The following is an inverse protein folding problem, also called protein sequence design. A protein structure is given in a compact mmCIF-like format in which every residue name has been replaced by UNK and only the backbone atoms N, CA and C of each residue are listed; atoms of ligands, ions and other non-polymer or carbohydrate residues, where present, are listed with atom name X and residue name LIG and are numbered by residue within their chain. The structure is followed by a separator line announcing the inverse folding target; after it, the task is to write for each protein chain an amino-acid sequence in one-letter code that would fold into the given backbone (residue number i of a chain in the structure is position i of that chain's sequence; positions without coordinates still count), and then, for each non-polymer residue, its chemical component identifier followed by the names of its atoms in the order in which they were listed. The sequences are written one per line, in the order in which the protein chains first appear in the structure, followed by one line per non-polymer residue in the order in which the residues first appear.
data_IF_574438281189
#
_entry.id   IF_574438281189
#
_cell.length_a   1.000
_cell.length_b   1.000
_cell.length_c   1.000
_cell.angle_alpha   90.00
_cell.angle_beta   90.00
_cell.angle_gamma   90.00
#
_symmetry.space_group_name_H-M   'P 1'
#
loop_
_entity.id
_entity.type
_entity.pdbx_description
1 polymer ?
#
# COMPACT_ATOMS: atom_id res chain seq x y z
N UNK A 1 70.69 58.63 -33.66
CA UNK A 1 71.09 58.30 -32.47
C UNK A 1 70.20 58.21 -31.22
N UNK A 2 70.32 57.93 -30.26
CA UNK A 2 69.24 56.64 -29.20
C UNK A 2 68.62 58.05 -28.63
N UNK A 3 67.10 57.88 -27.81
CA UNK A 3 67.11 58.35 -26.54
C UNK A 3 66.02 57.22 -26.43
N UNK A 4 65.77 57.20 -25.16
CA UNK A 4 65.13 56.15 -23.98
C UNK A 4 64.00 56.57 -24.14
N UNK A 5 62.55 55.49 -23.90
CA UNK A 5 61.14 55.53 -23.28
C UNK A 5 61.79 55.74 -21.85
N UNK A 6 60.92 56.45 -21.47
CA UNK A 6 59.90 56.49 -20.00
C UNK A 6 58.98 56.63 -20.12
N UNK A 7 58.21 55.33 -19.01
CA UNK A 7 57.05 55.39 -19.43
C UNK A 7 56.34 56.09 -18.05
N UNK A 8 55.63 56.45 -18.23
CA UNK A 8 54.57 57.32 -17.20
C UNK A 8 53.02 56.03 -17.53
N UNK A 9 52.56 55.72 -16.08
CA UNK A 9 50.99 54.97 -15.67
C UNK A 9 50.14 56.33 -16.08
N UNK A 10 49.07 56.43 -17.05
CA UNK A 10 48.21 56.38 -16.80
C UNK A 10 46.87 55.27 -16.80
N UNK A 11 46.46 55.25 -15.28
CA UNK A 11 45.56 54.16 -14.64
C UNK A 11 43.95 54.33 -15.73
N UNK A 12 43.72 53.23 -16.44
CA UNK A 12 42.56 52.85 -16.80
C UNK A 12 41.54 53.04 -16.22
N UNK A 13 40.84 53.49 -15.90
CA UNK A 13 39.50 53.32 -14.83
C UNK A 13 38.86 51.84 -15.92
N UNK A 14 38.51 50.65 -15.45
CA UNK A 14 37.79 49.59 -15.97
C UNK A 14 35.93 50.47 -15.91
N UNK A 15 35.51 50.36 -16.32
CA UNK A 15 34.14 50.49 -15.97
C UNK A 15 33.79 48.80 -15.93
N UNK A 16 33.10 48.43 -15.35
CA UNK A 16 32.15 47.01 -15.23
C UNK A 16 31.22 47.26 -15.35
N UNK A 17 30.51 47.62 -16.59
CA UNK A 17 28.82 47.18 -17.06
C UNK A 17 28.53 45.54 -15.70
N UNK A 18 27.62 45.77 -14.59
CA UNK A 18 26.92 44.85 -14.47
C UNK A 18 25.07 44.85 -14.94
N UNK A 19 25.64 44.13 -15.95
CA UNK A 19 24.64 43.57 -16.48
C UNK A 19 23.73 42.59 -16.10
N UNK A 20 22.61 43.28 -15.13
CA UNK A 20 22.30 42.27 -13.59
C UNK A 20 20.87 41.30 -14.97
N UNK A 21 21.23 40.67 -15.44
CA UNK A 21 20.25 39.81 -15.99
C UNK A 21 19.47 38.97 -14.65
N UNK A 22 18.29 40.02 -14.64
CA UNK A 22 17.02 39.33 -13.48
C UNK A 22 16.06 38.08 -14.22
N UNK A 23 16.72 36.98 -14.17
CA UNK A 23 15.50 35.66 -14.72
C UNK A 23 14.44 35.54 -13.81
N UNK A 24 13.87 36.44 -14.30
CA UNK A 24 12.00 36.23 -13.69
C UNK A 24 11.83 34.83 -14.02
N UNK A 25 11.23 34.32 -13.38
CA UNK A 25 10.87 32.98 -12.89
C UNK A 25 9.86 33.30 -12.97
N UNK A 26 9.16 33.01 -14.27
CA UNK A 26 7.72 32.90 -14.47
C UNK A 26 7.20 31.43 -13.75
N UNK A 27 6.79 31.47 -12.33
CA UNK A 27 5.96 30.69 -12.05
C UNK A 27 3.96 30.59 -13.01
N UNK A 28 4.55 30.27 -13.58
CA UNK A 28 2.73 30.08 -14.28
C UNK A 28 1.52 29.47 -13.35
N UNK A 29 1.05 31.20 -13.19
CA UNK A 29 -0.13 30.97 -12.07
C UNK A 29 -0.96 29.95 -13.18
N UNK A 30 -1.45 28.58 -12.76
CA UNK A 30 -2.43 27.97 -13.11
C UNK A 30 -3.82 28.84 -13.20
N UNK A 31 -4.22 29.42 -14.08
CA UNK A 31 -5.46 30.12 -14.09
C UNK A 31 -6.12 29.37 -14.60
N UNK A 32 -7.25 28.51 -13.50
CA UNK A 32 -8.45 27.81 -13.79
C UNK A 32 -9.13 28.90 -15.00
N UNK A 33 -8.87 27.82 -16.68
CA UNK A 33 -9.76 28.78 -17.21
C UNK A 33 -11.29 28.14 -17.11
N UNK A 34 -12.02 29.40 -17.26
CA UNK A 34 -13.61 28.73 -16.30
C UNK A 34 -14.14 28.65 -17.66
N UNK A 35 -13.64 28.14 -18.78
CA UNK A 35 -14.42 27.73 -19.83
C UNK A 35 -13.86 26.36 -20.49
N UNK A 36 -13.06 25.58 -19.66
CA UNK A 36 -12.62 24.54 -19.72
C UNK A 36 -14.24 23.42 -19.33
N UNK A 37 -14.98 22.84 -20.05
CA UNK A 37 -15.96 21.81 -19.28
C UNK A 37 -15.26 20.98 -18.63
N UNK A 38 -14.85 20.92 -17.38
CA UNK A 38 -14.58 19.95 -16.43
C UNK A 38 -15.60 19.47 -16.24
N UNK A 39 -15.48 18.35 -16.44
CA UNK A 39 -16.27 16.52 -16.28
C UNK A 39 -16.49 17.44 -14.80
N UNK A 40 -17.46 17.47 -14.03
CA UNK A 40 -18.12 17.26 -12.78
C UNK A 40 -17.37 15.55 -12.58
N UNK A 41 -16.62 15.26 -11.89
CA UNK A 41 -15.94 13.72 -11.23
C UNK A 41 -17.06 13.77 -9.92
N UNK A 42 -17.86 13.05 -9.41
CA UNK A 42 -19.43 12.72 -8.66
C UNK A 42 -18.16 12.09 -7.38
N UNK A 43 -18.25 12.53 -6.28
CA UNK A 43 -17.73 12.45 -4.69
C UNK A 43 -16.20 12.84 -4.83
N UNK A 44 -15.54 12.46 -3.75
CA UNK A 44 -14.64 12.31 -3.75
C UNK A 44 -12.91 11.29 -3.96
N UNK A 45 -12.14 11.82 -4.02
CA UNK A 45 -11.33 10.33 -4.47
C UNK A 45 -9.91 10.71 -3.21
N UNK A 46 -10.22 10.14 -2.44
CA UNK A 46 -9.88 9.54 -0.73
C UNK A 46 -9.39 8.31 -0.49
N UNK A 47 -8.38 8.02 -0.42
CA UNK A 47 -7.71 6.81 0.26
C UNK A 47 -7.18 5.87 -1.43
N UNK A 48 -7.72 5.81 -1.78
CA UNK A 48 -7.36 5.26 -3.52
C UNK A 48 -6.47 6.28 -4.40
N UNK A 49 -5.32 5.49 -5.10
CA UNK A 49 -4.44 6.31 -6.07
C UNK A 49 -4.95 5.80 -7.33
N UNK A 50 -4.99 7.08 -8.20
CA UNK A 50 -5.11 6.81 -9.27
C UNK A 50 -4.45 5.71 -10.22
N UNK A 51 -5.38 4.81 -10.95
CA UNK A 51 -3.93 3.51 -11.83
C UNK A 51 -3.57 4.18 -13.24
N UNK A 52 -2.50 4.26 -13.82
CA UNK A 52 -2.32 3.97 -15.10
C UNK A 52 -1.86 2.73 -15.78
N UNK A 53 -2.67 2.44 -17.26
CA UNK A 53 -2.42 1.53 -17.51
C UNK A 53 -2.51 1.66 -19.48
N UNK A 54 -1.82 1.29 -19.68
CA UNK A 54 -2.11 1.05 -21.77
C UNK A 54 -3.19 -0.16 -21.61
N UNK A 55 -4.73 0.55 -21.73
CA UNK A 55 -5.52 -0.65 -22.06
C UNK A 55 -6.31 -1.15 -23.07
N UNK A 56 -5.67 -0.35 -24.46
CA UNK A 56 -6.34 -0.97 -25.63
C UNK A 56 -5.31 -1.31 -26.33
N UNK A 57 -3.73 -0.88 -25.83
CA UNK A 57 -2.57 -1.59 -26.63
C UNK A 57 -2.08 -0.17 -27.43
N UNK A 58 -2.51 0.59 -27.64
CA UNK A 58 -1.63 2.16 -27.92
C UNK A 58 -0.82 2.67 -27.73
N UNK A 59 0.00 1.91 -26.48
CA UNK A 59 1.70 2.69 -26.35
C UNK A 59 1.18 4.30 -25.45
N UNK A 60 0.17 4.55 -25.01
CA UNK A 60 -0.41 5.31 -23.96
C UNK A 60 -0.72 4.66 -22.89
N UNK A 61 -0.69 5.66 -22.17
CA UNK A 61 -1.90 5.49 -20.55
C UNK A 61 -2.59 6.11 -20.63
N UNK A 62 -3.93 5.61 -20.19
CA UNK A 62 -5.26 5.59 -19.81
C UNK A 62 -5.19 6.22 -18.17
N UNK A 63 -5.66 6.59 -17.79
CA UNK A 63 -6.07 7.11 -16.23
C UNK A 63 -7.39 6.89 -15.74
N UNK A 64 -7.33 5.77 -14.88
CA UNK A 64 -8.85 5.33 -13.94
C UNK A 64 -8.37 6.00 -12.41
N UNK A 65 -9.62 6.81 -12.12
CA UNK A 65 -9.94 7.58 -11.08
C UNK A 65 -10.74 6.92 -10.41
N UNK A 66 -10.78 6.30 -8.59
CA UNK A 66 -11.82 6.04 -8.34
C UNK A 66 -12.66 6.93 -7.09
N UNK A 67 -13.97 6.82 -6.97
CA UNK A 67 -14.22 7.97 -6.05
C UNK A 67 -14.90 7.09 -4.74
N UNK A 68 -14.74 8.25 -3.95
CA UNK A 68 -15.78 7.70 -2.29
C UNK A 68 -17.62 7.40 -2.79
N UNK A 69 -17.99 7.77 -3.97
CA UNK A 69 -19.60 7.65 -4.21
C UNK A 69 -19.42 6.41 -5.25
N UNK A 70 -18.54 5.12 -5.22
CA UNK A 70 -18.75 3.92 -5.70
C UNK A 70 -18.52 3.98 -6.91
N UNK A 71 -17.83 5.03 -7.73
CA UNK A 71 -17.27 5.51 -9.25
C UNK A 71 -16.27 5.24 -9.67
N UNK A 72 -16.27 4.60 -10.46
CA UNK A 72 -14.18 4.51 -11.21
C UNK A 72 -14.69 5.33 -12.70
N UNK A 73 -13.76 6.28 -12.95
CA UNK A 73 -13.67 7.36 -14.25
C UNK A 73 -12.30 6.63 -14.51
N UNK A 74 -12.66 6.91 -16.06
CA UNK A 74 -11.66 6.53 -17.21
C UNK A 74 -11.42 7.73 -17.84
N UNK A 75 -10.42 8.16 -18.03
CA UNK A 75 -9.96 8.98 -19.30
C UNK A 75 -8.50 8.45 -20.28
N UNK A 76 -8.44 9.07 -21.54
CA UNK A 76 -7.56 8.64 -22.33
C UNK A 76 -6.40 9.92 -21.88
N UNK A 77 -5.22 9.83 -22.70
CA UNK A 77 -4.07 10.27 -22.04
C UNK A 77 -4.58 11.93 -22.34
N UNK A 78 -4.82 12.16 -23.06
CA UNK A 78 -5.57 13.91 -23.54
C UNK A 78 -6.32 14.31 -22.98
N UNK A 79 -7.23 13.43 -21.79
CA UNK A 79 -8.01 13.97 -20.64
C UNK A 79 -9.67 13.51 -21.16
N UNK A 80 -9.54 12.91 -22.49
CA UNK A 80 -11.15 12.83 -22.99
C UNK A 80 -11.65 11.61 -22.10
N UNK A 81 -12.99 11.18 -21.96
CA UNK A 81 -13.28 10.31 -21.56
C UNK A 81 -13.52 9.20 -22.06
N UNK A 82 -13.29 7.58 -21.15
CA UNK A 82 -13.28 6.67 -22.00
C UNK A 82 -15.23 6.04 -22.02
N UNK A 83 -15.41 5.80 -23.27
CA UNK A 83 -16.41 5.09 -23.61
C UNK A 83 -16.62 3.67 -22.73
N UNK A 84 -18.31 3.73 -21.82
CA UNK A 84 -18.30 2.43 -21.26
C UNK A 84 -17.67 2.89 -19.52
N UNK A 85 -16.91 4.11 -19.28
CA UNK A 85 -16.61 5.03 -18.06
C UNK A 85 -17.43 6.40 -17.95
N UNK A 86 -18.15 6.43 -16.71
CA UNK A 86 -17.75 5.76 -15.43
C UNK A 86 -18.17 4.67 -15.14
N UNK A 87 -17.89 3.39 -14.37
CA UNK A 87 -18.19 2.05 -14.32
C UNK A 87 -19.14 2.11 -12.13
N UNK A 88 -19.98 1.64 -12.19
CA UNK A 88 -20.42 1.94 -10.83
C UNK A 88 -20.24 0.47 -9.92
N UNK A 89 -19.76 0.38 -8.29
CA UNK A 89 -20.35 -0.73 -7.83
C UNK A 89 -21.42 -0.45 -7.00
N UNK A 90 -22.67 -0.09 -7.44
CA UNK A 90 -23.56 0.57 -6.70
C UNK A 90 -23.70 1.61 -5.55
N UNK A 91 -22.83 2.24 -5.78
CA UNK A 91 -22.32 3.36 -4.45
C UNK A 91 -21.79 3.00 -3.05
N UNK A 92 -20.95 1.55 -3.29
CA UNK A 92 -20.09 1.35 -2.34
C UNK A 92 -18.92 2.26 -2.46
N UNK A 93 -18.52 2.43 -1.51
CA UNK A 93 -17.69 3.56 -1.44
C UNK A 93 -15.89 2.80 -1.86
N UNK A 94 -15.10 3.42 -2.62
CA UNK A 94 -14.12 2.79 -3.01
C UNK A 94 -12.94 3.42 -2.39
N UNK A 95 -11.89 2.79 -0.99
CA UNK A 95 -10.44 3.24 -0.69
C UNK A 95 -9.79 2.82 -1.28
N UNK A 96 -10.10 1.43 -2.18
CA UNK A 96 -9.14 0.52 -2.90
C UNK A 96 -8.76 0.88 -3.93
N UNK A 97 -7.34 1.32 -4.50
CA UNK A 97 -6.48 1.43 -5.86
C UNK A 97 -6.88 0.30 -6.94
N UNK A 98 -7.55 0.48 -8.08
CA UNK A 98 -8.09 -0.37 -9.29
C UNK A 98 -6.31 -1.04 -9.58
N UNK A 99 -6.27 -2.61 -9.69
CA UNK A 99 -5.21 -3.32 -10.65
C UNK A 99 -5.68 -3.37 -11.81
N UNK A 100 -4.45 -3.46 -12.80
CA UNK A 100 -4.70 -3.84 -14.02
C UNK A 100 -3.59 -4.62 -14.67
N UNK A 101 -4.63 -5.90 -15.16
CA UNK A 101 -3.42 -6.65 -16.11
C UNK A 101 -4.32 -7.52 -17.32
N UNK A 102 -3.95 -8.61 -17.84
CA UNK A 102 -4.47 -9.38 -18.55
C UNK A 102 -4.81 -10.75 -17.33
N UNK A 103 -6.07 -11.11 -16.92
CA UNK A 103 -6.23 -11.89 -15.66
C UNK A 103 -6.94 -13.22 -16.61
N UNK A 104 -7.26 -12.89 -18.24
CA UNK A 104 -7.87 -13.67 -18.59
C UNK A 104 -7.10 -14.44 -19.50
N UNK A 105 -6.48 -14.20 -19.96
CA UNK A 105 -5.07 -14.74 -20.53
C UNK A 105 -5.52 -14.49 -22.52
N UNK A 106 -6.23 -13.12 -22.72
CA UNK A 106 -6.92 -12.69 -23.81
C UNK A 106 -5.61 -11.85 -25.07
N UNK A 107 -4.65 -11.58 -24.04
CA UNK A 107 -3.86 -10.62 -24.60
C UNK A 107 -4.20 -9.00 -24.32
N UNK A 108 -5.56 -8.97 -24.10
CA UNK A 108 -6.51 -7.39 -23.42
C UNK A 108 -5.49 -7.32 -21.76
N UNK A 109 -5.39 -6.30 -21.73
CA UNK A 109 -5.73 -6.15 -19.59
C UNK A 109 -7.03 -5.42 -19.59
N UNK A 110 -7.20 -5.82 -18.26
CA UNK A 110 -9.08 -5.76 -17.27
C UNK A 110 -7.86 -5.10 -15.98
N UNK A 111 -9.27 -4.03 -15.98
CA UNK A 111 -9.19 -3.10 -14.53
C UNK A 111 -10.19 -4.47 -13.62
N UNK A 112 -9.51 -4.46 -12.59
CA UNK A 112 -9.77 -4.81 -11.26
C UNK A 112 -10.12 -3.96 -9.83
N UNK A 113 -11.18 -3.85 -9.87
CA UNK A 113 -11.98 -2.91 -8.92
C UNK A 113 -12.08 -3.54 -7.60
N UNK A 114 -12.17 -2.95 -6.00
CA UNK A 114 -12.71 -3.55 -4.96
C UNK A 114 -13.25 -2.32 -4.34
N UNK A 115 -14.39 -2.81 -3.72
CA UNK A 115 -14.99 -1.61 -2.11
C UNK A 115 -15.69 -1.85 -1.49
N UNK A 116 -16.53 -1.01 -0.80
CA UNK A 116 -17.54 -1.56 0.33
C UNK A 116 -17.04 -1.05 1.53
N UNK A 117 -17.09 -0.28 2.05
CA UNK A 117 -16.57 0.29 3.62
C UNK A 117 -17.50 0.19 4.99
N UNK A 118 -16.97 -0.45 5.95
CA UNK A 118 -17.71 -0.45 7.11
C UNK A 118 -18.77 -1.13 7.16
N UNK A 119 -19.81 -0.49 7.24
CA UNK A 119 -20.96 -1.08 7.25
C UNK A 119 -21.55 -1.48 5.76
N UNK A 120 -20.87 -1.46 4.65
CA UNK A 120 -20.94 -1.82 3.72
C UNK A 120 -20.48 -3.48 2.99
N UNK A 121 -21.69 -4.32 2.27
CA UNK A 121 -20.82 -5.27 1.58
C UNK A 121 -19.71 -4.95 1.15
N UNK A 122 -18.66 -5.68 1.11
CA UNK A 122 -17.71 -5.69 0.29
C UNK A 122 -18.10 -6.16 -1.16
N UNK A 123 -17.33 -6.02 -2.32
CA UNK A 123 -17.76 -6.13 -3.97
C UNK A 123 -15.65 -5.89 -4.14
N UNK A 124 -15.63 -7.37 -5.20
CA UNK A 124 -14.71 -7.17 -5.99
C UNK A 124 -15.03 -7.69 -7.34
N UNK A 125 -14.86 -6.84 -8.35
CA UNK A 125 -15.17 -6.91 -9.93
C UNK A 125 -14.32 -6.83 -10.60
N UNK A 126 -14.24 -7.07 -11.92
CA UNK A 126 -13.16 -6.99 -12.90
C UNK A 126 -14.07 -6.89 -14.01
N UNK A 127 -13.35 -5.62 -15.07
CA UNK A 127 -14.01 -5.02 -16.19
C UNK A 127 -12.96 -5.01 -17.55
N UNK A 128 -13.78 -5.31 -18.39
CA UNK A 128 -12.83 -4.85 -19.72
C UNK A 128 -12.65 -3.22 -19.69
N UNK A 129 -11.36 -3.39 -20.89
CA UNK A 129 -11.29 -1.86 -21.11
C UNK A 129 -12.44 -0.87 -21.60
N UNK A 130 -13.58 -1.54 -22.00
CA UNK A 130 -14.51 -0.78 -22.55
C UNK A 130 -15.44 -0.80 -21.54
N UNK A 131 -14.92 -0.97 -20.07
CA UNK A 131 -16.43 -0.66 -19.47
C UNK A 131 -17.00 -1.77 -19.01
N UNK A 132 -16.78 -3.01 -19.69
CA UNK A 132 -18.27 -4.71 -19.39
C UNK A 132 -17.43 -5.17 -18.14
N UNK A 133 -18.57 -5.56 -17.38
CA UNK A 133 -18.22 -6.15 -16.59
C UNK A 133 -18.31 -7.70 -16.80
N UNK A 134 -17.02 -8.27 -16.12
CA UNK A 134 -16.47 -9.91 -16.41
C UNK A 134 -17.34 -10.91 -15.57
N UNK A 135 -16.77 -10.12 -13.89
CA UNK A 135 -17.58 -11.06 -13.05
C UNK A 135 -17.21 -10.03 -11.75
N UNK A 136 -18.02 -10.38 -10.47
CA UNK A 136 -18.07 -9.98 -9.70
C UNK A 136 -17.97 -11.04 -8.58
N UNK A 137 -17.18 -10.52 -7.30
CA UNK A 137 -17.69 -11.17 -6.01
C UNK A 137 -18.31 -10.37 -4.69
N UNK A 138 -19.05 -10.97 -3.97
CA UNK A 138 -19.70 -10.32 -3.14
C UNK A 138 -18.61 -11.16 -2.16
N UNK A 139 -17.50 -10.45 -1.13
CA UNK A 139 -17.39 -11.45 0.39
C UNK A 139 -18.00 -11.48 1.18
N UNK A 140 -18.26 -12.59 1.59
CA UNK A 140 -19.21 -13.18 2.75
C UNK A 140 -20.69 -12.43 2.94
N UNK A 141 -21.22 -12.65 1.48
CA UNK A 141 -22.87 -11.84 1.30
C UNK A 141 -23.50 -12.20 2.19
N UNK A 142 -23.86 -13.01 3.74
CA UNK A 142 -24.32 -12.85 4.86
C UNK A 142 -23.95 -12.72 5.90
N UNK A 143 -22.82 -12.32 6.19
CA UNK A 143 -22.57 -11.54 7.17
C UNK A 143 -23.47 -10.01 7.33
N UNK A 144 -24.29 -10.27 7.81
CA UNK A 144 -24.97 -9.27 8.21
C UNK A 144 -24.22 -8.79 10.11
N UNK A 145 -23.92 -7.83 10.12
CA UNK A 145 -23.53 -7.48 11.46
C UNK A 145 -23.42 -7.91 12.99
N UNK A 146 -22.30 -9.10 13.02
CA UNK A 146 -21.36 -8.74 14.12
C UNK A 146 -20.98 -7.88 14.23
N UNK A 147 -20.11 -7.80 15.18
CA UNK A 147 -19.82 -6.33 15.68
C UNK A 147 -18.52 -5.70 14.88
N UNK A 148 -18.39 -6.36 14.07
CA UNK A 148 -17.02 -5.71 13.14
C UNK A 148 -17.49 -5.48 11.25
N UNK A 149 -18.91 -5.09 11.16
CA UNK A 149 -19.20 -4.71 9.97
C UNK A 149 -19.64 -5.82 8.74
N UNK A 150 -19.90 -5.26 7.88
CA UNK A 150 -20.05 -5.87 6.44
C UNK A 150 -18.92 -6.35 5.80
N UNK A 151 -18.38 -7.39 5.06
CA UNK A 151 -17.34 -7.64 4.32
C UNK A 151 -16.82 -6.98 3.54
N UNK A 152 -16.51 -5.27 3.73
CA UNK A 152 -16.32 -4.28 3.12
C UNK A 152 -14.25 -5.13 2.72
N UNK A 153 -13.89 -3.64 1.40
CA UNK A 153 -12.91 -4.27 1.25
C UNK A 153 -12.10 -2.77 1.19
N UNK A 154 -11.47 -2.84 1.88
CA UNK A 154 -10.11 -1.29 1.93
C UNK A 154 -9.07 -1.59 1.18
N UNK A 155 -8.51 -2.87 1.24
CA UNK A 155 -7.34 -3.02 0.63
C UNK A 155 -7.49 -2.71 -1.23
N UNK A 156 -6.48 -2.90 -1.72
CA UNK A 156 -5.86 -3.20 -3.07
C UNK A 156 -6.29 -4.43 -3.98
N UNK A 157 -6.56 -4.63 -5.15
CA UNK A 157 -6.48 -6.10 -5.60
C UNK A 157 -5.36 -6.48 -5.82
N UNK A 158 -4.56 -7.32 -5.63
CA UNK A 158 -3.33 -7.96 -6.07
C UNK A 158 -3.05 -8.84 -7.23
N UNK A 159 -2.65 -8.60 -8.25
CA UNK A 159 -2.65 -9.36 -9.32
C UNK A 159 -1.23 -10.57 -9.41
N UNK A 160 -1.73 -11.39 -9.49
CA UNK A 160 -0.30 -12.43 -9.47
C UNK A 160 -0.78 -13.93 -9.62
N UNK A 161 0.23 -14.55 -10.55
CA UNK A 161 -0.19 -16.00 -11.04
C UNK A 161 0.07 -16.75 -10.08
N UNK A 162 -0.99 -17.32 -9.33
CA UNK A 162 -0.50 -17.89 -7.88
C UNK A 162 -0.82 -19.09 -7.95
N UNK A 163 -1.25 -19.99 -9.25
CA UNK A 163 -1.62 -21.45 -9.24
C UNK A 163 -0.33 -22.17 -10.47
N UNK A 164 -0.03 -20.76 -11.37
CA UNK A 164 1.34 -21.47 -12.25
C UNK A 164 0.68 -21.36 -13.54
N UNK A 165 -0.75 -21.06 -13.63
CA UNK A 165 -1.25 -21.40 -14.82
C UNK A 165 -1.22 -20.29 -16.29
N UNK A 166 -0.05 -19.42 -15.93
CA UNK A 166 0.29 -18.38 -16.95
C UNK A 166 -1.17 -17.27 -17.07
N UNK A 167 -2.10 -17.24 -15.93
CA UNK A 167 -3.03 -16.14 -16.01
C UNK A 167 -2.90 -15.65 -14.85
N UNK A 168 -3.45 -14.48 -14.49
CA UNK A 168 -3.19 -13.28 -13.42
C UNK A 168 -4.24 -13.77 -12.25
N UNK A 169 -4.42 -14.21 -11.58
CA UNK A 169 -5.54 -14.60 -10.31
C UNK A 169 -5.41 -13.08 -9.50
N UNK A 170 -6.52 -12.81 -8.79
CA UNK A 170 -6.77 -11.92 -8.01
C UNK A 170 -6.71 -12.41 -6.47
N UNK A 171 -5.70 -11.57 -5.67
CA UNK A 171 -5.35 -11.93 -4.30
C UNK A 171 -5.99 -10.69 -3.96
N UNK A 172 -6.91 -10.54 -2.81
CA UNK A 172 -7.39 -9.63 -1.54
C UNK A 172 -8.01 -9.26 -0.12
N UNK A 173 -7.44 -8.81 0.22
CA UNK A 173 -7.86 -8.66 2.14
C UNK A 173 -8.85 -8.11 2.33
N UNK A 174 -9.81 -8.67 3.16
CA UNK A 174 -11.32 -7.97 3.29
C UNK A 174 -11.15 -8.20 4.70
N UNK A 175 -12.75 -7.50 5.17
CA UNK A 175 -13.02 -7.27 6.98
C UNK A 175 -13.48 -7.91 7.43
N UNK A 176 -14.23 -8.86 6.58
CA UNK A 176 -14.72 -10.31 7.17
C UNK A 176 -13.34 -11.51 7.38
N UNK A 177 -12.32 -10.72 7.74
CA UNK A 177 -10.89 -11.28 8.09
C UNK A 177 -10.18 -12.49 7.25
N UNK A 178 -10.94 -12.23 6.17
CA UNK A 178 -10.23 -13.46 4.99
C UNK A 178 -9.64 -12.62 4.35
N UNK A 179 -8.65 -13.82 3.26
CA UNK A 179 -8.12 -13.11 2.10
C UNK A 179 -8.84 -14.38 1.47
N UNK A 180 -9.08 -13.42 0.18
CA UNK A 180 -9.41 -14.62 -0.97
C UNK A 180 -8.56 -14.59 -2.22
N UNK A 181 -8.39 -15.59 -3.13
CA UNK A 181 -7.69 -16.12 -3.57
C UNK A 181 -8.91 -16.30 -5.08
N UNK A 182 -8.65 -15.53 -6.30
CA UNK A 182 -10.12 -15.95 -6.62
C UNK A 182 -9.37 -15.87 -8.52
N UNK A 183 -9.76 -16.33 -9.05
CA UNK A 183 -9.29 -17.08 -10.66
C UNK A 183 -9.87 -15.67 -11.38
N UNK A 184 -8.90 -14.93 -12.06
CA UNK A 184 -9.24 -13.76 -12.73
C UNK A 184 -9.80 -14.03 -13.65
N UNK A 185 -9.98 -15.12 -14.58
CA UNK A 185 -10.72 -15.62 -15.77
C UNK A 185 -12.52 -15.12 -15.41
N UNK A 186 -12.63 -16.26 -14.29
CA UNK A 186 -14.14 -16.26 -13.52
C UNK A 186 -14.73 -15.30 -12.57
N UNK A 187 -13.52 -15.34 -11.82
CA UNK A 187 -14.32 -14.43 -10.64
C UNK A 187 -14.71 -15.34 -9.27
N UNK A 188 -14.54 -16.76 -9.41
CA UNK A 188 -14.29 -17.96 -8.62
C UNK A 188 -13.40 -18.19 -7.83
N UNK A 189 -13.66 -18.99 -6.54
CA UNK A 189 -12.28 -19.03 -6.30
C UNK A 189 -11.21 -20.16 -6.87
N UNK A 190 -10.13 -19.99 -6.28
CA UNK A 190 -9.24 -20.14 -7.12
C UNK A 190 -8.93 -21.81 -6.86
N UNK A 191 -8.75 -21.81 -5.98
CA UNK A 191 -8.72 -23.74 -5.14
C UNK A 191 -9.65 -23.76 -4.62
N UNK A 192 -9.71 -25.28 -4.91
CA UNK A 192 -11.31 -26.07 -4.40
C UNK A 192 -11.54 -25.82 -3.05
N UNK A 193 -12.63 -26.16 -2.74
CA UNK A 193 -13.04 -25.80 -0.80
C UNK A 193 -12.84 -27.19 -0.15
N UNK A 194 -11.61 -28.15 -0.49
CA UNK A 194 -10.34 -28.22 0.38
C UNK A 194 -9.27 -27.76 1.17
N UNK A 195 -8.98 -26.58 -0.15
CA UNK A 195 -7.70 -25.53 0.23
C UNK A 195 -8.37 -23.92 0.92
N UNK A 196 -9.93 -24.08 1.24
CA UNK A 196 -10.43 -22.75 1.20
C UNK A 196 -11.15 -23.17 2.55
N UNK A 197 -11.72 -21.91 3.00
CA UNK A 197 -12.60 -21.99 4.32
C UNK A 197 -13.86 -21.78 3.77
N UNK A 198 -14.97 -21.90 5.26
CA UNK A 198 -15.85 -22.16 4.72
C UNK A 198 -17.11 -20.60 4.11
N UNK A 199 -16.63 -19.78 4.07
CA UNK A 199 -16.52 -18.29 3.06
C UNK A 199 -16.07 -19.08 1.51
N UNK A 200 -15.35 -19.95 1.22
CA UNK A 200 -14.44 -19.93 0.07
C UNK A 200 -13.14 -19.07 -0.09
N UNK A 201 -13.12 -18.91 0.99
CA UNK A 201 -11.51 -17.83 1.16
C UNK A 201 -10.35 -18.62 1.39
N UNK A 202 -9.11 -18.12 1.20
CA UNK A 202 -8.08 -19.22 0.65
C UNK A 202 -7.66 -19.09 2.72
N UNK A 203 -7.10 -17.56 3.37
CA UNK A 203 -6.94 -17.56 5.05
C UNK A 203 -7.72 -17.03 5.56
N UNK A 204 -7.94 -17.10 6.85
CA UNK A 204 -8.21 -16.72 7.88
C UNK A 204 -7.53 -15.79 8.63
N UNK A 205 -7.54 -14.81 8.95
CA UNK A 205 -6.60 -13.92 10.16
C UNK A 205 -7.12 -13.85 11.58
N UNK A 206 -8.51 -13.86 11.51
CA UNK A 206 -9.25 -13.90 12.93
C UNK A 206 -9.46 -12.48 13.21
N UNK A 207 -9.44 -10.97 12.43
CA UNK A 207 -9.53 -9.91 13.00
C UNK A 207 -9.83 -9.09 11.07
N UNK A 208 -10.34 -8.10 10.97
CA UNK A 208 -10.52 -7.37 9.57
C UNK A 208 -8.88 -6.83 9.36
N UNK A 209 -8.77 -7.11 7.89
CA UNK A 209 -7.66 -6.25 7.25
C UNK A 209 -7.62 -5.40 6.65
N UNK A 210 -6.70 -4.73 7.01
CA UNK A 210 -6.89 -3.26 6.20
C UNK A 210 -5.42 -2.91 5.22
N UNK A 211 -4.57 -3.74 5.34
CA UNK A 211 -3.46 -4.24 4.79
C UNK A 211 -3.66 -4.50 3.23
N UNK A 212 -3.27 -4.36 2.03
CA UNK A 212 -2.93 -4.87 0.97
C UNK A 212 -1.83 -6.08 0.73
N UNK A 213 -2.11 -7.39 0.89
CA UNK A 213 -1.12 -8.21 0.66
C UNK A 213 0.24 -7.97 -0.03
N UNK A 214 1.22 -8.01 0.15
CA UNK A 214 2.50 -8.70 -0.82
C UNK A 214 2.59 -10.07 -1.12
N UNK A 215 2.66 -9.93 -2.75
CA UNK A 215 3.00 -11.50 -3.27
C UNK A 215 4.64 -11.99 -3.60
N UNK A 216 5.13 -12.32 -3.72
CA UNK A 216 6.33 -12.90 -4.16
C UNK A 216 7.19 -14.14 -3.59
N UNK A 217 8.14 -14.64 -4.32
CA UNK A 217 8.51 -15.64 -4.00
C UNK A 217 10.00 -14.98 -2.73
N UNK A 218 9.39 -16.02 -1.24
CA UNK A 218 9.57 -15.13 0.02
C UNK A 218 10.95 -16.20 0.27
N UNK A 219 11.05 -17.70 0.11
CA UNK A 219 11.50 -18.32 0.43
C UNK A 219 12.33 -19.09 -0.37
N UNK A 220 12.18 -18.49 -1.94
CA UNK A 220 13.11 -18.90 -2.70
C UNK A 220 12.51 -20.18 -3.59
N UNK A 221 11.52 -21.04 -3.25
CA UNK A 221 11.09 -22.29 -4.01
C UNK A 221 10.43 -22.36 -5.51
N UNK A 222 10.85 -20.93 -5.91
CA UNK A 222 9.93 -20.83 -7.28
C UNK A 222 8.69 -20.70 -7.37
N UNK A 223 7.73 -21.22 -6.20
CA UNK A 223 6.55 -20.60 -6.34
C UNK A 223 6.17 -19.25 -5.06
N UNK A 224 4.99 -18.34 -5.76
CA UNK A 224 4.94 -17.08 -4.96
C UNK A 224 4.33 -17.99 -3.47
N UNK A 225 4.67 -16.66 -2.78
CA UNK A 225 4.06 -16.45 -1.55
C UNK A 225 2.99 -15.24 -1.43
N UNK A 226 2.72 -15.70 0.12
CA UNK A 226 1.53 -14.27 0.16
C UNK A 226 2.01 -13.99 1.61
N UNK A 227 2.18 -12.30 2.24
CA UNK A 227 2.33 -12.07 2.95
C UNK A 227 1.55 -10.98 3.40
N UNK A 228 0.91 -11.19 4.42
CA UNK A 228 0.01 -10.64 5.43
C UNK A 228 0.81 -10.00 6.63
N UNK A 229 0.24 -8.49 6.62
CA UNK A 229 0.09 -7.82 7.99
C UNK A 229 -1.45 -7.40 8.76
N UNK A 230 -1.35 -7.46 9.74
CA UNK A 230 -3.16 -7.54 10.36
C UNK A 230 -2.51 -6.67 11.75
N UNK A 231 -3.67 -6.57 12.51
CA UNK A 231 -4.31 -6.68 13.71
C UNK A 231 -4.27 -8.03 14.22
N UNK A 232 -5.00 -8.41 15.38
CA UNK A 232 -5.65 -9.63 16.01
C UNK A 232 -6.55 -9.48 17.14
N UNK A 233 -7.72 -9.41 17.05
CA UNK A 233 -7.99 -9.41 18.62
C UNK A 233 -8.66 -10.60 19.26
N UNK A 234 -9.35 -11.59 18.32
CA UNK A 234 -9.88 -12.65 18.20
C UNK A 234 -9.24 -13.69 17.92
N UNK A 235 -8.57 -14.57 19.18
CA UNK A 235 -8.07 -15.68 18.90
C UNK A 235 -9.43 -16.72 19.00
N UNK A 236 -10.03 -17.74 17.79
CA UNK A 236 -10.84 -18.39 17.53
C UNK A 236 -9.43 -19.82 17.62
N UNK A 237 -9.38 -20.43 18.56
CA UNK A 237 -8.15 -21.42 18.05
C UNK A 237 -8.74 -22.57 17.35
N UNK A 238 -9.60 -22.39 16.47
CA UNK A 238 -10.05 -23.29 16.01
C UNK A 238 -10.26 -23.27 14.55
N UNK A 239 -10.14 -22.21 13.48
CA UNK A 239 -10.11 -22.13 12.62
C UNK A 239 -8.40 -22.22 11.51
N UNK A 240 -8.29 -22.94 11.50
CA UNK A 240 -6.71 -23.48 10.57
C UNK A 240 -5.28 -23.90 11.18
N UNK A 241 -5.52 -24.80 12.68
CA UNK A 241 -4.51 -25.33 12.99
C UNK A 241 -3.40 -25.61 14.26
N UNK A 242 -3.73 -23.40 14.38
CA UNK A 242 -3.23 -22.52 15.35
C UNK A 242 -3.28 -23.19 16.76
N UNK A 243 -2.50 -24.02 17.04
CA UNK A 243 -2.60 -24.23 18.93
C UNK A 243 -1.86 -23.66 19.88
N UNK A 244 -0.91 -22.07 18.92
CA UNK A 244 0.22 -21.91 19.91
C UNK A 244 -0.33 -19.94 20.47
N UNK A 245 -1.15 -19.37 19.35
CA UNK A 245 -0.97 -18.16 18.95
C UNK A 245 -1.77 -17.34 20.41
N UNK A 246 -2.68 -17.91 21.39
CA UNK A 246 -3.11 -17.75 22.60
C UNK A 246 -2.48 -17.18 23.65
N UNK A 247 -1.15 -18.05 23.34
CA UNK A 247 0.35 -17.90 24.04
C UNK A 247 1.22 -16.38 23.92
N UNK A 248 1.38 -16.83 22.28
CA UNK A 248 1.95 -15.67 21.73
C UNK A 248 2.08 -14.40 22.11
N UNK A 249 0.55 -13.58 22.52
CA UNK A 249 -0.33 -12.32 22.53
C UNK A 249 -0.49 -11.93 23.66
N UNK A 250 -0.41 -13.12 24.92
CA UNK A 250 -0.39 -12.87 26.49
C UNK A 250 0.24 -12.73 27.29
N UNK A 251 1.93 -12.58 26.83
CA UNK A 251 3.32 -12.89 27.48
C UNK A 251 3.18 -11.15 27.51
N UNK A 252 2.80 -10.74 28.62
CA UNK A 252 3.77 -9.63 29.70
C UNK A 252 2.97 -7.97 28.48
N UNK A 253 1.55 -7.74 28.45
CA UNK A 253 1.69 -6.40 29.01
C UNK A 253 0.89 -6.18 30.78
N UNK A 254 1.49 -4.65 30.90
CA UNK A 254 0.63 -4.69 32.81
C UNK A 254 -0.46 -3.59 32.01
N UNK A 255 -1.33 -4.12 31.05
CA UNK A 255 -2.61 -3.13 31.30
C UNK A 255 -3.71 -3.74 31.89
N UNK A 256 -4.66 -3.31 32.75
CA UNK A 256 -5.22 -3.70 33.44
C UNK A 256 -6.66 -3.81 33.30
N UNK A 257 -6.52 -4.26 31.76
CA UNK A 257 -7.95 -4.78 31.03
C UNK A 257 -8.01 -6.11 30.79
N UNK A 258 -9.03 -6.74 31.32
CA UNK A 258 -9.31 -8.56 31.14
C UNK A 258 -9.23 -8.74 29.03
N UNK A 259 -9.07 -7.50 28.64
CA UNK A 259 -9.46 -7.97 27.45
C UNK A 259 -8.38 -8.06 26.31
N UNK A 260 -8.31 -9.03 25.92
CA UNK A 260 -6.68 -9.44 24.95
C UNK A 260 -6.76 -8.76 23.32
N UNK A 261 -6.71 -7.08 23.43
CA UNK A 261 -6.28 -7.02 22.30
C UNK A 261 -5.54 -5.99 21.69
N UNK A 262 -4.91 -5.80 20.48
CA UNK A 262 -3.88 -5.14 19.56
C UNK A 262 -2.72 -6.52 19.89
N UNK A 263 -2.57 -7.67 18.80
CA UNK A 263 -1.70 -8.38 19.12
C UNK A 263 -1.43 -8.08 17.36
N UNK A 264 -0.48 -7.41 16.91
CA UNK A 264 0.25 -7.28 15.24
C UNK A 264 0.13 -8.61 15.16
N UNK A 265 0.07 -9.00 14.02
CA UNK A 265 0.43 -9.99 12.85
C UNK A 265 1.49 -10.03 11.77
N UNK A 266 2.73 -10.28 11.67
CA UNK A 266 2.69 -10.47 9.81
C UNK A 266 2.82 -11.84 9.91
N UNK A 267 2.25 -12.21 8.53
CA UNK A 267 2.34 -14.41 8.45
C UNK A 267 2.77 -14.19 7.04
N UNK A 268 3.73 -15.26 6.41
CA UNK A 268 3.58 -15.80 5.64
C UNK A 268 3.25 -17.10 5.22
N UNK A 269 2.49 -16.95 3.81
CA UNK A 269 1.80 -18.34 3.46
C UNK A 269 2.29 -18.46 1.80
N UNK A 270 2.10 -20.13 1.71
CA UNK A 270 2.31 -20.67 0.66
C UNK A 270 1.27 -19.89 -0.20
N UNK A 271 1.30 -19.79 -1.96
CA UNK A 271 -0.02 -19.89 -2.77
C UNK A 271 -1.10 -20.92 -2.13
N UNK A 272 -0.70 -21.60 -1.48
CA UNK A 272 -2.10 -22.86 -0.89
C UNK A 272 -2.27 -22.27 -0.05
N UNK A 273 -1.90 -21.42 1.24
CA UNK A 273 -2.74 -21.38 1.87
C UNK A 273 -2.33 -21.45 3.48
N UNK A 274 -0.72 -22.25 3.22
CA UNK A 274 -0.23 -23.00 3.74
C UNK A 274 1.00 -22.22 4.41
N UNK A 275 0.82 -21.92 5.96
CA UNK A 275 1.73 -21.45 6.79
C UNK A 275 3.31 -22.31 6.50
N UNK A 276 4.46 -20.69 6.32
CA UNK A 276 5.56 -20.92 5.95
C UNK A 276 6.43 -21.36 7.51
N UNK A 277 7.58 -22.52 6.95
CA UNK A 277 8.41 -22.40 8.79
C UNK A 277 8.72 -20.79 8.95
N UNK A 278 8.72 -20.88 10.28
CA UNK A 278 9.41 -19.46 10.83
C UNK A 278 8.14 -18.45 11.12
N UNK A 279 7.03 -18.94 10.15
CA UNK A 279 5.59 -17.70 10.81
C UNK A 279 4.84 -18.36 11.55
N UNK A 280 3.87 -17.67 11.63
CA UNK A 280 3.89 -16.27 11.48
C UNK A 280 4.42 -15.32 12.50
N UNK A 281 4.58 -14.16 12.83
CA UNK A 281 5.90 -13.11 13.66
C UNK A 281 4.48 -12.42 14.81
N UNK A 282 4.41 -12.71 15.62
CA UNK A 282 3.51 -11.61 16.78
C UNK A 282 3.84 -10.32 17.64
N UNK A 283 3.58 -9.39 17.31
CA UNK A 283 3.68 -7.56 18.01
C UNK A 283 2.79 -7.76 19.28
N UNK A 284 3.12 -7.36 20.35
CA UNK A 284 1.83 -7.53 21.51
C UNK A 284 1.67 -6.06 21.89
N UNK A 285 0.89 -5.84 21.97
CA UNK A 285 0.17 -4.64 22.32
C UNK A 285 0.11 -3.26 21.16
N UNK A 286 0.94 -4.47 19.67
CA UNK A 286 0.60 -2.75 18.65
C UNK A 286 0.12 -3.66 17.88
N UNK A 287 -0.04 -2.77 16.39
CA UNK A 287 -1.29 -3.21 15.27
C UNK A 287 -0.18 -3.57 14.24
N UNK A 288 -0.88 -4.27 13.38
CA UNK A 288 0.07 -3.55 11.78
C UNK A 288 -0.98 -3.24 11.14
N UNK A 289 -1.41 -2.26 10.17
CA UNK A 289 -2.13 -1.83 9.80
C UNK A 289 -1.15 -1.40 7.86
N UNK A 290 0.06 -0.95 7.81
CA UNK A 290 0.75 -0.62 6.62
C UNK A 290 0.76 -1.84 5.73
N UNK A 291 0.43 -2.08 4.54
CA UNK A 291 0.63 -3.21 3.48
C UNK A 291 2.71 -3.52 3.48
N UNK A 292 3.30 -4.90 4.13
CA UNK A 292 4.51 -5.25 4.11
C UNK A 292 4.41 -4.76 2.28
N UNK A 293 6.35 -4.60 2.77
CA UNK A 293 7.24 -4.54 0.82
C UNK A 293 7.97 -5.50 0.61
N UNK A 294 8.23 -6.20 0.09
CA UNK A 294 9.50 -7.21 -0.23
C UNK A 294 10.77 -6.83 -1.20
N UNK A 295 11.90 -6.83 -0.93
CA UNK A 295 13.23 -6.86 -1.46
C UNK A 295 14.14 -7.96 -0.97
N UNK A 296 14.60 -8.38 -2.02
CA UNK A 296 15.79 -9.39 -2.13
C UNK A 296 17.16 -7.94 -1.29
N UNK A 297 17.27 -8.17 -0.60
CA UNK A 297 18.23 -7.01 0.69
C UNK A 297 19.83 -7.89 0.51
N UNK A 298 20.10 -9.29 -0.21
CA UNK A 298 21.32 -9.73 0.59
C UNK A 298 21.80 -9.90 -1.08
N UNK A 299 20.70 -10.36 -2.15
CA UNK A 299 21.29 -10.97 -3.23
C UNK A 299 21.43 -12.54 -3.51
N UNK A 300 20.51 -13.04 -2.30
CA UNK A 300 20.59 -14.74 -2.22
C UNK A 300 19.47 -15.37 -2.99
N UNK A 301 18.47 -14.40 -3.28
CA UNK A 301 17.17 -14.96 -4.63
C UNK A 301 15.94 -14.99 -3.26
N UNK A 302 16.06 -14.99 -2.48
CA UNK A 302 15.14 -14.78 -1.13
C UNK A 302 14.68 -12.96 -0.93
N UNK A 303 13.14 -13.26 -0.16
CA UNK A 303 12.97 -11.66 -0.27
C UNK A 303 12.81 -11.28 1.40
N UNK A 304 13.12 -10.41 1.66
CA UNK A 304 12.94 -10.15 2.96
C UNK A 304 11.47 -9.67 2.56
N UNK A 305 11.42 -9.56 4.01
CA UNK A 305 10.23 -8.53 4.58
C UNK A 305 9.86 -7.31 4.99
N UNK A 306 9.85 -5.68 4.35
CA UNK A 306 9.91 -4.98 5.35
C UNK A 306 8.39 -4.51 5.96
N UNK A 307 8.11 -4.26 7.06
CA UNK A 307 6.90 -3.62 7.87
C UNK A 307 7.22 -2.94 8.95
N UNK A 308 6.32 -2.03 8.95
CA UNK A 308 5.93 -1.06 9.86
C UNK A 308 4.53 -1.03 11.09
N UNK A 309 5.07 -1.18 12.13
CA UNK A 309 3.59 -1.36 13.24
C UNK A 309 3.28 -0.20 13.03
N UNK A 310 1.57 -0.12 14.19
CA UNK A 310 0.98 1.19 14.59
C UNK A 310 0.32 0.61 16.11
N UNK A 311 -0.51 1.79 16.45
CA UNK A 311 -0.89 1.81 17.64
C UNK A 311 -2.93 1.57 17.35
N UNK A 312 -3.22 0.96 17.91
CA UNK A 312 -5.02 1.43 18.28
C UNK A 312 -5.09 1.90 19.60
N UNK A 313 -5.86 3.20 19.48
CA UNK A 313 -6.04 3.91 20.98
C UNK A 313 -6.90 3.26 21.88
N UNK A 314 -7.71 2.22 21.16
CA UNK A 314 -8.79 1.39 21.89
C UNK A 314 -8.21 0.63 22.81
N UNK A 315 -7.41 0.04 21.92
CA UNK A 315 -6.90 -1.88 22.29
C UNK A 315 -5.17 -1.87 23.23
N UNK A 316 -3.96 -0.87 22.01
CA UNK A 316 -2.98 -0.84 21.92
C UNK A 316 -1.98 -0.28 23.10
N UNK A 317 -1.03 -0.51 23.37
CA UNK A 317 0.16 0.09 24.39
C UNK A 317 0.77 0.96 23.51
N UNK A 318 0.73 2.30 23.97
CA UNK A 318 1.33 3.45 23.67
C UNK A 318 2.82 3.64 23.94
N UNK A 319 3.27 2.54 24.90
CA UNK A 319 4.59 2.73 25.70
C UNK A 319 5.76 1.54 24.80
N UNK A 320 4.75 0.83 23.67
CA UNK A 320 5.45 -0.25 23.42
C UNK A 320 6.28 0.76 21.91
N UNK A 321 7.44 -0.18 21.74
CA UNK A 321 8.23 0.74 20.31
C UNK A 321 7.03 0.79 19.00
N UNK A 322 7.67 1.39 18.13
CA UNK A 322 6.90 1.52 16.88
C UNK A 322 7.94 1.10 15.92
N UNK A 323 8.10 -0.19 15.04
CA UNK A 323 9.05 0.10 14.49
C UNK A 323 9.23 -0.47 13.29
N UNK A 324 10.46 0.20 12.41
CA UNK A 324 10.15 -0.06 11.08
C UNK A 324 11.13 -1.72 11.18
N UNK A 325 10.69 -2.65 10.63
CA UNK A 325 11.42 -3.90 10.70
C UNK A 325 11.87 -4.75 9.17
N UNK A 326 12.95 -4.93 8.99
CA UNK A 326 13.39 -5.91 7.91
C UNK A 326 13.11 -7.48 8.30
N UNK A 327 12.60 -8.59 7.91
CA UNK A 327 12.42 -9.74 8.57
C UNK A 327 12.87 -10.50 7.40
N UNK A 328 13.66 -11.68 7.51
CA UNK A 328 14.66 -12.72 6.85
C UNK A 328 13.16 -13.70 6.47
N UNK A 329 13.51 -14.54 5.12
CA UNK A 329 12.53 -15.22 5.12
C UNK A 329 11.96 -16.19 5.98
N UNK A 330 12.63 -16.35 7.19
CA UNK A 330 12.48 -17.69 8.09
C UNK A 330 12.27 -17.25 9.15
N UNK A 331 11.51 -15.62 9.31
CA UNK A 331 10.67 -14.39 10.32
C UNK A 331 11.85 -14.69 11.39
N UNK A 332 13.03 -14.66 11.26
CA UNK A 332 14.61 -13.73 12.21
C UNK A 332 14.00 -12.17 11.57
N UNK A 333 14.19 -11.48 12.68
CA UNK A 333 14.29 -9.81 12.64
C UNK A 333 15.88 -10.06 11.98
N UNK A 334 16.29 -9.63 10.57
CA UNK A 334 17.07 -9.17 10.24
C UNK A 334 17.43 -7.69 11.14
N UNK A 335 17.17 -6.68 10.91
CA UNK A 335 16.92 -5.35 10.96
C UNK A 335 15.25 -4.74 11.70
N UNK A 336 15.77 -4.09 12.34
CA UNK A 336 14.74 -3.00 12.78
C UNK A 336 15.18 -1.59 13.36
N UNK A 337 14.57 -0.43 13.24
CA UNK A 337 14.57 1.40 13.76
C UNK A 337 13.18 1.59 14.67
N UNK A 338 13.25 2.11 16.12
CA UNK A 338 12.22 2.84 16.78
C UNK A 338 12.07 3.83 16.42
N UNK A 339 11.26 4.03 15.32
CA UNK A 339 10.83 5.40 14.71
C UNK A 339 9.84 6.22 15.75
N UNK A 340 9.58 5.42 16.51
CA UNK A 340 9.13 6.27 18.19
C UNK A 340 7.29 7.03 17.77
N UNK A 341 6.98 6.53 16.70
CA UNK A 341 4.98 6.81 16.16
C UNK A 341 4.88 5.53 15.15
N UNK A 342 3.86 5.46 15.15
CA UNK A 342 3.41 4.95 14.11
C UNK A 342 3.57 4.80 12.61
N UNK A 343 3.47 3.74 12.23
CA UNK A 343 3.97 3.46 11.20
C UNK A 343 3.40 2.72 10.41
N UNK A 344 1.37 3.79 10.00
CA UNK A 344 0.60 3.28 8.88
C UNK A 344 0.49 2.95 7.61
N UNK A 345 1.90 4.16 7.06
CA UNK A 345 1.61 3.67 5.40
C UNK A 345 2.69 2.74 4.89
N UNK A 346 2.02 2.18 3.97
CA UNK A 346 3.47 1.22 3.17
C UNK A 346 4.77 1.31 3.30
N UNK A 347 5.45 1.22 3.26
CA UNK A 347 7.31 0.65 2.98
C UNK A 347 7.36 1.39 1.16
N UNK A 348 7.76 2.48 1.16
CA UNK A 348 8.52 2.06 -0.40
C UNK A 348 10.01 1.67 -0.53
N UNK A 349 10.37 1.09 -1.81
CA UNK A 349 11.95 0.77 -1.46
C UNK A 349 12.19 0.90 -2.90
N UNK A 350 13.57 1.16 -3.15
CA UNK A 350 14.04 1.87 -4.12
C UNK A 350 15.59 2.46 -3.97
N UNK A 351 16.30 2.95 -4.69
CA UNK A 351 17.34 3.32 -5.37
C UNK A 351 17.38 4.60 -4.82
N UNK A 352 17.61 5.83 -4.30
CA UNK A 352 16.98 6.93 -3.95
C UNK A 352 18.39 8.05 -3.62
N UNK A 353 19.75 7.10 -3.66
CA UNK A 353 21.05 7.75 -3.85
C UNK A 353 21.58 7.52 -4.78
N UNK A 354 21.37 6.56 -5.61
CA UNK A 354 21.88 6.43 -7.37
C UNK A 354 23.34 5.42 -7.27
N UNK A 355 23.33 4.89 -6.04
CA UNK A 355 23.99 4.12 -5.50
C UNK A 355 24.12 2.30 -5.94
N UNK A 356 22.87 2.11 -6.66
CA UNK A 356 22.52 0.53 -6.88
C UNK A 356 21.96 0.09 -6.13
N UNK A 357 22.31 0.23 -4.69
CA UNK A 357 21.07 -0.52 -3.89
C UNK A 357 19.94 0.30 -3.28
N UNK A 358 18.86 -0.39 -2.90
CA UNK A 358 18.05 0.58 -2.91
C UNK A 358 17.48 0.85 -1.14
N UNK A 359 17.21 1.68 -1.08
CA UNK A 359 17.04 2.34 0.75
C UNK A 359 15.00 1.94 0.47
N UNK A 360 14.92 2.03 2.04
CA UNK A 360 13.64 2.13 2.72
C UNK A 360 12.78 3.53 3.28
N UNK A 361 11.61 3.90 2.57
CA UNK A 361 11.35 5.22 2.77
C UNK A 361 9.97 4.66 3.16
N UNK A 362 9.91 5.50 4.57
CA UNK A 362 8.70 5.51 5.78
C UNK A 362 8.15 6.63 5.62
N UNK A 363 6.73 6.36 6.34
CA UNK A 363 5.97 8.07 6.46
C UNK A 363 5.35 7.54 8.26
N UNK A 364 5.24 8.54 8.57
CA UNK A 364 4.93 8.11 9.80
C UNK A 364 3.67 9.02 10.52
N UNK A 365 2.67 8.65 11.04
CA UNK A 365 1.77 9.65 11.58
C UNK A 365 1.35 9.92 12.99
N UNK A 366 1.76 10.67 13.66
CA UNK A 366 1.73 10.85 15.24
C UNK A 366 0.32 11.92 15.68
N UNK A 367 -0.41 11.45 16.30
CA UNK A 367 -0.89 12.53 16.93
C UNK A 367 -0.70 13.34 18.23
N UNK A 368 -0.02 14.52 18.17
CA UNK A 368 0.31 15.02 19.11
C UNK A 368 -0.59 15.07 20.70
N UNK A 369 -0.21 14.44 21.53
CA UNK A 369 -0.92 14.31 23.35
C UNK A 369 -1.62 15.35 23.59
N UNK A 370 -2.75 15.38 23.42
CA UNK A 370 -3.48 16.60 24.32
C UNK A 370 -3.55 17.96 22.73
N UNK A 371 -3.49 17.00 21.70
CA UNK A 371 -3.75 18.05 20.42
C UNK A 371 -4.54 17.92 19.43
N UNK A 372 -5.44 18.14 18.81
CA UNK A 372 -5.29 17.97 17.02
C UNK A 372 -4.42 17.68 16.40
N UNK A 373 -3.28 18.71 16.65
CA UNK A 373 -1.88 18.14 15.37
C UNK A 373 -1.15 16.98 15.57
N UNK A 374 -0.83 16.95 14.19
CA UNK A 374 0.34 15.88 13.92
C UNK A 374 1.69 15.65 13.92
N UNK A 375 2.13 15.02 14.30
CA UNK A 375 3.92 14.95 13.67
C UNK A 375 3.76 13.59 12.65
N UNK A 376 4.01 14.40 11.74
CA UNK A 376 3.99 14.00 10.60
C UNK A 376 5.80 13.79 10.05
N UNK A 377 6.44 12.65 9.80
CA UNK A 377 7.62 12.64 9.39
C UNK A 377 7.91 11.78 7.95
N UNK A 378 8.80 12.09 8.01
CA UNK A 378 9.65 11.03 6.62
C UNK A 378 10.96 10.45 6.72
N UNK A 379 10.91 9.22 7.02
CA UNK A 379 12.04 8.61 7.44
C UNK A 379 12.69 7.76 5.95
N UNK A 380 14.33 7.49 5.77
CA UNK A 380 14.96 7.10 4.76
C UNK A 380 16.16 6.08 5.38
N UNK A 381 16.00 4.83 4.79
CA UNK A 381 16.94 4.26 5.37
C UNK A 381 17.67 3.30 4.53
N UNK A 382 19.02 3.33 4.55
CA UNK A 382 19.50 2.11 4.17
C UNK A 382 19.13 0.42 4.76
N UNK A 383 19.45 -0.51 3.77
CA UNK A 383 19.24 -1.95 4.07
C UNK A 383 19.46 -2.38 5.63
N UNK A 384 20.38 -2.10 6.21
CA UNK A 384 20.72 -2.34 7.59
C UNK A 384 19.73 -1.40 8.69
N UNK A 385 18.85 -0.38 8.59
CA UNK A 385 18.43 0.20 8.95
C UNK A 385 19.13 1.52 9.86
N UNK A 386 20.36 1.68 8.98
CA UNK A 386 20.73 3.15 9.33
C UNK A 386 20.31 4.50 8.08
N UNK A 387 19.79 5.42 9.48
CA UNK A 387 19.00 6.79 8.86
C UNK A 387 19.75 7.36 7.68
N UNK A 388 19.30 7.47 6.85
CA UNK A 388 20.20 8.28 5.79
C UNK A 388 20.12 9.72 6.24
N UNK A 389 21.77 10.21 5.81
CA UNK A 389 22.01 12.02 6.17
C UNK A 389 20.62 12.99 5.49
N UNK A 390 20.33 13.68 6.35
CA UNK A 390 19.06 14.27 5.58
C UNK A 390 17.92 14.19 6.80
N UNK A 391 17.21 12.95 7.09
CA UNK A 391 16.51 11.81 7.43
C UNK A 391 16.40 12.44 8.95
N UNK A 392 14.89 12.07 9.76
CA UNK A 392 14.14 12.24 9.12
C UNK A 392 13.64 13.58 8.97
N UNK A 393 12.80 13.56 7.89
CA UNK A 393 11.96 15.54 7.45
C UNK A 393 10.91 15.81 8.10
N UNK A 394 10.47 16.72 8.86
CA UNK A 394 9.07 17.14 9.36
C UNK A 394 8.31 17.34 8.36
N UNK A 395 7.27 17.21 7.59
CA UNK A 395 6.22 17.30 7.06
C UNK A 395 5.78 18.82 7.49
N UNK A 396 5.38 19.90 7.13
CA UNK A 396 5.13 21.05 7.16
C UNK A 396 3.37 20.79 8.12
N UNK A 397 3.02 21.23 8.95
CA UNK A 397 1.87 21.06 9.14
C UNK A 397 1.02 22.22 8.76
N UNK A 398 0.37 22.19 7.85
CA UNK A 398 -0.90 22.82 7.12
C UNK A 398 -1.45 23.36 8.71
N UNK A 399 -1.26 25.00 9.10
CA UNK A 399 -2.16 25.28 10.05
C UNK A 399 -3.20 25.49 9.35
N UNK A 400 -4.55 25.22 9.54
CA UNK A 400 -5.65 25.71 8.73
C UNK A 400 -5.75 27.10 9.34
N UNK A 401 -6.43 28.07 7.96
CA UNK A 401 -6.84 29.04 7.51
C UNK A 401 -8.61 29.02 7.76
#
# INVERSE_FOLDING_TARGET
MRRTTVIRQASRALIVILVIITISTIVPTMTYAADTPWKEIEGWTQYSTPTLADINGDGKLEVFVPTNKGKIYGFYENGTAISGWPISLDGRYIASSPAVGDINGDGNVEVVVAGGFAAQPGIVAAYTAAGQKLWELIPAPNLQTTNNGAGGVFASPVLADLNADERLDVLISTYDENIYAINGSTGGPLFPPGLTNHNGALINMGDSIWATPAVGDVDGDGSPDIVVASATNHFVASVFGWTGATSACTKNNSITNPDPRACGIVAVYSNTGVLKPGWPKFMAGQTYDASPALVDVNKDGKLEIVTGNGWDPTYGDATQPFYVTIWNYDGTVRARYDVKTEVFNSPAIGDITGDSQPEIVVTTSDRVAGTTSYQRRIFAFDLNMNLLSGFPNRMASSVSG
#
